data_IF_344317260147
#
_entry.id   IF_344317260147
#
_cell.length_a   1.000
_cell.length_b   1.000
_cell.length_c   1.000
_cell.angle_alpha   90.00
_cell.angle_beta   90.00
_cell.angle_gamma   90.00
#
_symmetry.space_group_name_H-M   'P 1'
#
loop_
_entity.id
_entity.type
_entity.pdbx_description
1 polymer ?
#
# COMPACT_ATOMS: atom_id res chain seq x y z
N UNK A 1 2.02 -17.14 36.25
CA UNK A 1 1.85 -17.57 37.78
C UNK A 1 1.66 -16.95 38.41
N UNK A 2 0.81 -15.54 38.48
CA UNK A 2 0.05 -15.05 39.39
C UNK A 2 -1.22 -14.16 38.48
N UNK A 3 -2.51 -15.02 39.22
CA UNK A 3 -3.42 -14.89 38.55
C UNK A 3 -4.16 -13.19 38.67
N UNK A 4 -3.79 -12.71 37.64
CA UNK A 4 -4.07 -10.90 37.99
C UNK A 4 -5.63 -11.07 37.30
N UNK A 5 -6.51 -11.50 37.65
CA UNK A 5 -7.82 -11.67 37.19
C UNK A 5 -8.08 -9.55 36.46
N UNK A 6 -8.07 -9.67 35.31
CA UNK A 6 -7.89 -8.36 35.45
C UNK A 6 -9.97 -7.77 35.10
N UNK A 7 -10.29 -7.54 36.48
CA UNK A 7 -11.32 -6.78 36.43
C UNK A 7 -11.51 -5.54 35.73
N UNK A 8 -11.94 -5.27 34.33
CA UNK A 8 -12.15 -4.84 34.09
C UNK A 8 -13.29 -3.51 34.78
N UNK A 9 -13.13 -2.60 35.06
CA UNK A 9 -14.51 -1.69 35.43
C UNK A 9 -14.75 -0.92 34.07
N UNK A 10 -16.00 -1.63 34.05
CA UNK A 10 -16.13 -0.86 32.47
C UNK A 10 -17.01 0.26 32.99
N UNK A 11 -17.18 0.80 34.28
CA UNK A 11 -17.55 2.57 34.55
C UNK A 11 -17.61 3.33 33.62
N UNK A 12 -16.54 3.16 32.81
CA UNK A 12 -16.48 4.48 31.51
C UNK A 12 -16.61 3.94 30.08
N UNK A 13 -18.16 4.49 29.60
CA UNK A 13 -18.55 3.94 28.60
C UNK A 13 -18.21 2.87 27.73
N UNK A 14 -19.39 2.18 27.30
CA UNK A 14 -19.21 0.90 26.73
C UNK A 14 -18.62 0.91 25.25
N UNK A 15 -18.20 1.88 24.90
CA UNK A 15 -17.40 2.06 23.64
C UNK A 15 -15.71 1.86 24.25
N UNK A 16 -15.41 2.36 25.09
CA UNK A 16 -13.88 2.10 25.39
C UNK A 16 -13.78 0.66 26.08
N UNK A 17 -14.60 -0.36 26.53
CA UNK A 17 -14.51 -1.63 27.03
C UNK A 17 -13.92 -2.21 25.74
N UNK A 18 -15.18 -2.38 24.58
CA UNK A 18 -15.23 -2.92 23.32
C UNK A 18 -13.66 -2.52 22.43
N UNK A 19 -13.42 -1.55 22.18
CA UNK A 19 -12.56 -0.92 21.90
C UNK A 19 -11.00 -1.26 22.37
N UNK A 20 -10.78 -1.43 23.68
CA UNK A 20 -10.02 -2.06 24.61
C UNK A 20 -9.79 -3.65 24.54
N UNK A 21 -10.80 -4.21 24.62
CA UNK A 21 -10.76 -5.52 24.31
C UNK A 21 -10.10 -5.62 23.45
N UNK A 22 -10.73 -4.85 21.96
CA UNK A 22 -10.53 -5.40 20.79
C UNK A 22 -9.03 -5.23 20.55
N UNK A 23 -8.29 -3.82 21.35
CA UNK A 23 -6.78 -3.54 20.75
C UNK A 23 -6.29 -4.20 21.80
N UNK A 24 -6.02 -4.64 22.98
CA UNK A 24 -5.62 -6.35 24.03
C UNK A 24 -5.39 -7.18 23.04
N UNK A 25 -6.30 -7.50 22.14
CA UNK A 25 -6.42 -8.76 21.45
C UNK A 25 -5.47 -8.50 20.21
N UNK A 26 -5.09 -7.17 19.89
CA UNK A 26 -4.76 -6.73 18.34
C UNK A 26 -3.17 -6.48 18.68
N UNK A 27 -2.75 -6.24 19.76
CA UNK A 27 -1.60 -5.87 20.58
C UNK A 27 -0.77 -6.07 21.58
N UNK A 28 -1.36 -7.06 22.09
CA UNK A 28 -1.04 -8.30 23.49
C UNK A 28 -0.33 -9.54 22.98
N UNK A 29 0.63 -9.88 23.31
CA UNK A 29 0.87 -11.92 23.74
C UNK A 29 -0.44 -12.15 24.25
N UNK A 30 -1.61 -12.78 23.75
CA UNK A 30 -2.87 -12.77 24.08
C UNK A 30 -3.24 -13.63 23.18
N UNK A 31 -2.23 -13.93 21.96
CA UNK A 31 -2.10 -14.88 20.91
C UNK A 31 -1.95 -16.07 21.63
N UNK A 32 -1.58 -16.16 23.05
CA UNK A 32 -1.36 -17.33 23.86
C UNK A 32 -3.09 -17.46 24.61
N UNK A 33 -3.54 -16.73 24.81
CA UNK A 33 -4.69 -17.01 25.87
C UNK A 33 -6.15 -16.84 24.49
N UNK A 34 -6.30 -16.75 23.24
CA UNK A 34 -6.97 -16.69 22.11
C UNK A 34 -6.87 -18.20 21.50
N UNK A 35 -5.43 -18.26 21.80
CA UNK A 35 -5.01 -19.51 21.38
C UNK A 35 -5.45 -20.66 22.20
N UNK A 36 -5.16 -20.50 23.74
CA UNK A 36 -5.58 -21.75 24.90
C UNK A 36 -7.08 -21.81 25.20
N UNK A 37 -7.84 -20.37 25.00
CA UNK A 37 -9.15 -20.42 25.45
C UNK A 37 -10.27 -20.66 24.46
N UNK A 38 -10.24 -19.34 23.70
CA UNK A 38 -11.35 -19.06 23.00
C UNK A 38 -10.88 -19.73 21.51
N UNK A 39 -10.05 -20.54 20.44
CA UNK A 39 -9.41 -20.78 20.09
C UNK A 39 -10.29 -22.76 19.93
N UNK A 40 -9.75 -23.27 20.96
CA UNK A 40 -10.25 -24.56 21.87
C UNK A 40 -12.05 -24.31 21.88
N UNK A 41 -12.53 -23.54 22.19
CA UNK A 41 -13.82 -23.43 22.44
C UNK A 41 -14.70 -23.39 21.68
N UNK A 42 -13.94 -22.52 20.15
CA UNK A 42 -14.67 -22.54 18.77
C UNK A 42 -13.94 -23.64 18.00
N UNK A 43 -13.23 -24.47 18.33
CA UNK A 43 -12.85 -25.58 18.02
C UNK A 43 -13.82 -26.36 18.22
N UNK A 44 -13.93 -26.57 19.52
CA UNK A 44 -14.40 -27.43 20.33
C UNK A 44 -16.31 -27.50 19.83
N UNK A 45 -16.99 -25.97 19.82
CA UNK A 45 -18.09 -25.65 18.88
C UNK A 45 -18.36 -26.52 17.39
N UNK A 46 -17.17 -26.19 16.95
CA UNK A 46 -16.86 -26.71 15.56
C UNK A 46 -16.46 -27.98 15.19
N UNK A 47 -16.04 -28.88 16.26
CA UNK A 47 -15.76 -30.06 16.14
C UNK A 47 -16.72 -31.14 17.03
N UNK A 48 -17.69 -30.89 17.59
CA UNK A 48 -18.99 -31.06 17.57
C UNK A 48 -19.52 -31.92 16.55
N UNK A 49 -18.95 -32.69 16.20
CA UNK A 49 -18.91 -33.49 14.66
C UNK A 49 -20.67 -34.17 14.51
N UNK A 50 -21.56 -33.32 15.51
CA UNK A 50 -22.91 -33.50 14.87
C UNK A 50 -23.87 -32.22 14.38
N UNK A 51 -23.19 -31.07 14.88
CA UNK A 51 -24.20 -30.19 14.88
C UNK A 51 -23.89 -29.27 13.98
N UNK A 52 -24.87 -29.58 12.74
CA UNK A 52 -24.71 -28.80 11.56
C UNK A 52 -24.06 -27.28 11.70
N UNK A 53 -23.34 -26.59 10.70
CA UNK A 53 -23.05 -25.05 10.55
C UNK A 53 -24.12 -24.62 10.82
N UNK A 54 -25.15 -25.03 10.25
CA UNK A 54 -26.26 -23.83 10.32
C UNK A 54 -26.92 -24.38 11.83
N UNK A 55 -26.66 -24.80 12.54
CA UNK A 55 -27.15 -25.25 13.99
C UNK A 55 -25.99 -24.23 14.61
N UNK A 56 -25.18 -23.93 14.38
CA UNK A 56 -24.17 -23.22 15.24
C UNK A 56 -24.49 -21.65 15.06
N UNK A 57 -24.62 -21.68 13.67
CA UNK A 57 -25.52 -20.34 13.25
C UNK A 57 -26.53 -20.28 13.42
N UNK A 58 -27.65 -21.33 13.76
CA UNK A 58 -29.02 -20.89 14.75
C UNK A 58 -28.77 -21.11 15.58
N UNK A 59 -28.12 -21.51 16.15
CA UNK A 59 -28.25 -21.46 17.61
C UNK A 59 -27.57 -19.89 18.03
N UNK A 60 -26.75 -19.44 16.89
CA UNK A 60 -26.33 -17.66 17.18
C UNK A 60 -27.79 -17.10 16.87
N UNK A 61 -28.51 -17.69 15.75
CA UNK A 61 -29.76 -17.20 15.34
C UNK A 61 -31.16 -17.55 15.91
N UNK A 62 -30.98 -18.45 16.78
CA UNK A 62 -31.79 -18.93 17.66
C UNK A 62 -32.06 -17.68 19.17
N UNK A 63 -30.38 -17.39 19.25
CA UNK A 63 -29.91 -16.41 20.49
C UNK A 63 -30.79 -15.19 19.69
N UNK A 64 -30.82 -15.18 18.35
CA UNK A 64 -31.53 -13.27 17.23
C UNK A 64 -32.51 -13.94 16.98
N UNK A 65 -33.77 -14.99 17.35
CA UNK A 65 -35.03 -15.01 16.89
C UNK A 65 -35.95 -15.94 17.97
N UNK A 66 -35.74 -16.72 18.85
CA UNK A 66 -36.74 -17.47 19.58
C UNK A 66 -36.35 -17.11 21.01
N UNK A 67 -36.54 -16.07 21.81
CA UNK A 67 -36.47 -16.06 23.25
C UNK A 67 -38.01 -16.97 23.67
N UNK A 68 -37.76 -17.66 24.34
CA UNK A 68 -38.54 -18.09 25.69
C UNK A 68 -37.64 -19.01 26.70
N UNK A 69 -37.07 -18.66 27.58
CA UNK A 69 -36.88 -19.44 28.73
C UNK A 69 -35.40 -20.27 28.63
N UNK A 70 -34.31 -19.98 29.58
CA UNK A 70 -33.67 -20.33 30.51
C UNK A 70 -33.03 -19.55 31.29
N UNK A 71 -33.19 -18.90 32.43
CA UNK A 71 -31.86 -18.18 33.16
C UNK A 71 -30.88 -17.27 32.98
N UNK A 72 -30.39 -18.06 32.64
CA UNK A 72 -28.48 -18.27 31.88
C UNK A 72 -28.37 -16.92 30.49
N UNK A 73 -29.45 -17.48 30.26
CA UNK A 73 -29.62 -16.50 28.88
C UNK A 73 -30.77 -15.00 29.45
N UNK A 74 -31.28 -15.16 30.54
CA UNK A 74 -31.82 -13.85 31.39
C UNK A 74 -30.53 -12.90 31.76
N UNK A 75 -29.66 -13.45 32.10
CA UNK A 75 -28.51 -12.33 32.82
C UNK A 75 -27.66 -12.16 31.51
N UNK A 76 -27.58 -12.30 30.33
CA UNK A 76 -27.09 -11.98 29.49
C UNK A 76 -28.37 -11.00 28.50
N UNK A 77 -29.67 -11.48 28.21
CA UNK A 77 -30.87 -10.93 28.17
C UNK A 77 -31.20 -9.37 28.80
N UNK A 78 -30.86 -9.35 30.40
CA UNK A 78 -31.07 -8.15 30.50
C UNK A 78 -29.72 -7.01 30.20
N UNK A 79 -28.69 -7.37 29.19
CA UNK A 79 -27.82 -6.31 28.74
C UNK A 79 -28.26 -6.18 27.75
N UNK A 80 -28.62 -6.54 26.86
CA UNK A 80 -28.84 -6.76 25.13
C UNK A 80 -30.68 -6.24 24.61
N UNK A 81 -31.39 -5.32 25.48
CA UNK A 81 -31.88 -4.57 24.94
C UNK A 81 -31.79 -3.00 24.00
N UNK A 82 -31.88 -3.38 23.20
CA UNK A 82 -32.51 -2.09 22.19
C UNK A 82 -32.06 -2.07 20.58
N UNK A 83 -33.23 -2.22 19.67
CA UNK A 83 -33.02 -2.39 18.45
C UNK A 83 -32.97 -1.23 17.93
N UNK A 84 -32.42 -0.87 16.78
CA UNK A 84 -32.38 0.54 16.12
C UNK A 84 -33.06 1.63 16.02
N UNK A 85 -32.57 2.66 16.65
CA UNK A 85 -33.48 3.68 16.84
C UNK A 85 -32.67 4.45 18.19
N UNK A 86 -31.51 5.48 18.01
CA UNK A 86 -30.92 6.19 18.80
C UNK A 86 -29.80 5.04 19.47
N UNK A 87 -29.08 5.75 20.43
CA UNK A 87 -27.82 4.93 20.88
C UNK A 87 -28.02 4.26 21.81
N UNK A 88 -27.60 2.69 21.91
CA UNK A 88 -27.98 1.92 22.63
C UNK A 88 -27.04 0.15 22.50
N UNK A 89 -26.79 -0.50 23.28
CA UNK A 89 -26.43 -1.35 23.81
C UNK A 89 -25.93 -2.82 22.59
N UNK A 90 -27.50 -3.08 22.05
CA UNK A 90 -27.48 -4.00 20.90
C UNK A 90 -26.55 -4.23 19.68
N UNK A 91 -26.10 -2.36 19.15
CA UNK A 91 -25.22 -2.07 18.10
C UNK A 91 -23.78 -2.42 18.74
N UNK A 92 -23.29 -2.45 19.70
CA UNK A 92 -22.26 -2.65 20.18
C UNK A 92 -21.28 -4.08 20.25
N UNK A 93 -22.65 -4.94 20.71
CA UNK A 93 -22.64 -6.66 20.57
C UNK A 93 -22.25 -6.92 19.02
N UNK A 94 -23.41 -6.51 18.11
CA UNK A 94 -23.24 -6.79 16.19
C UNK A 94 -21.80 -5.84 16.22
N UNK A 95 -21.30 -5.10 16.57
CA UNK A 95 -19.94 -4.37 16.14
C UNK A 95 -18.75 -5.25 16.93
N UNK A 96 -18.98 -6.06 17.82
CA UNK A 96 -18.17 -6.72 18.71
C UNK A 96 -17.78 -8.23 17.82
N UNK A 97 -18.73 -8.77 17.30
CA UNK A 97 -18.93 -10.18 16.72
C UNK A 97 -18.12 -9.75 14.98
N UNK A 98 -18.67 -8.54 14.92
CA UNK A 98 -17.85 -8.47 13.06
C UNK A 98 -16.48 -8.49 13.13
N UNK A 99 -15.94 -8.16 14.25
CA UNK A 99 -14.63 -7.60 14.67
C UNK A 99 -13.58 -8.91 15.13
N UNK A 100 -14.23 -9.51 16.48
CA UNK A 100 -13.63 -10.96 15.99
C UNK A 100 -13.98 -11.84 15.44
N UNK A 101 -14.77 -12.35 14.30
CA UNK A 101 -15.17 -12.95 13.28
C UNK A 101 -13.73 -12.46 12.29
N UNK A 102 -13.28 -10.78 11.94
CA UNK A 102 -12.46 -10.26 11.31
C UNK A 102 -11.01 -11.09 11.82
N UNK A 103 -10.87 -10.96 13.31
CA UNK A 103 -9.78 -11.68 13.57
C UNK A 103 -9.19 -12.96 13.48
N UNK A 104 -10.53 -13.71 14.18
CA UNK A 104 -10.38 -15.28 13.53
C UNK A 104 -9.99 -15.57 12.12
N UNK A 105 -10.56 -14.95 10.82
CA UNK A 105 -10.35 -14.78 9.48
C UNK A 105 -8.90 -14.48 9.72
N UNK A 106 -8.41 -13.50 10.36
CA UNK A 106 -6.84 -13.14 10.36
C UNK A 106 -6.02 -14.46 10.62
N UNK A 107 -6.30 -15.64 12.12
CA UNK A 107 -5.79 -15.94 12.96
C UNK A 107 -5.89 -17.35 11.81
N UNK A 108 -6.77 -17.93 11.26
CA UNK A 108 -7.02 -19.27 10.95
C UNK A 108 -8.15 -19.07 9.65
N UNK A 109 -7.27 -18.35 8.94
CA UNK A 109 -8.08 -17.79 7.31
C UNK A 109 -8.78 -19.29 6.80
N UNK A 110 -7.84 -20.74 6.80
CA UNK A 110 -8.42 -21.52 6.17
C UNK A 110 -9.95 -22.37 7.12
N UNK A 111 -10.21 -22.21 8.52
CA UNK A 111 -11.22 -22.37 9.03
C UNK A 111 -12.22 -21.71 9.17
N UNK A 112 -11.93 -20.34 8.77
CA UNK A 112 -13.05 -19.42 8.85
C UNK A 112 -13.82 -19.75 7.73
N UNK A 113 -13.00 -19.89 6.20
CA UNK A 113 -13.01 -20.53 4.87
C UNK A 113 -13.81 -21.47 5.04
N UNK A 114 -13.74 -22.92 5.79
CA UNK A 114 -14.31 -23.62 6.04
C UNK A 114 -15.66 -24.12 6.69
N UNK A 115 -15.72 -23.09 7.93
CA UNK A 115 -16.92 -22.90 8.90
C UNK A 115 -17.74 -21.81 8.61
N UNK A 116 -17.29 -20.76 7.24
CA UNK A 116 -18.37 -20.07 7.42
C UNK A 116 -18.87 -19.75 5.64
N UNK A 117 -20.29 -20.02 5.48
CA UNK A 117 -20.49 -19.98 4.36
C UNK A 117 -20.64 -19.25 3.25
N UNK A 118 -20.58 -19.27 2.72
CA UNK A 118 -19.76 -18.21 1.16
C UNK A 118 -20.83 -16.89 1.51
N UNK A 119 -22.19 -16.70 1.84
CA UNK A 119 -22.66 -15.48 2.56
C UNK A 119 -22.21 -14.78 4.17
N UNK A 120 -21.67 -15.24 4.79
CA UNK A 120 -21.07 -14.88 5.83
C UNK A 120 -19.98 -14.06 5.80
N UNK A 121 -19.11 -14.46 4.76
CA UNK A 121 -18.24 -13.18 4.62
C UNK A 121 -18.31 -12.16 3.62
N UNK A 122 -19.55 -12.18 3.43
CA UNK A 122 -19.90 -10.93 2.60
C UNK A 122 -20.90 -10.45 3.57
N UNK A 123 -21.31 -11.03 4.50
CA UNK A 123 -21.92 -9.91 5.56
C UNK A 123 -21.11 -9.16 6.64
N UNK A 124 -19.95 -10.04 7.09
CA UNK A 124 -18.90 -9.81 7.45
C UNK A 124 -18.66 -8.50 7.23
N UNK A 125 -18.06 -8.66 5.88
CA UNK A 125 -17.35 -7.65 5.19
C UNK A 125 -18.53 -6.53 4.72
N UNK A 126 -19.14 -6.73 4.50
CA UNK A 126 -20.43 -5.32 4.59
C UNK A 126 -20.16 -4.97 6.08
N UNK A 127 -20.31 -5.41 7.14
CA UNK A 127 -20.78 -4.78 8.62
C UNK A 127 -18.99 -4.03 8.37
N UNK A 128 -17.87 -4.50 8.01
CA UNK A 128 -16.57 -3.88 8.33
C UNK A 128 -16.52 -2.54 7.47
N UNK A 129 -17.11 -2.88 6.41
CA UNK A 129 -17.34 -1.41 5.53
C UNK A 129 -17.93 -0.21 6.02
N UNK A 130 -19.26 -0.43 6.46
CA UNK A 130 -20.19 0.62 7.18
C UNK A 130 -19.65 0.58 8.52
N UNK A 131 -18.44 0.07 9.05
CA UNK A 131 -18.14 0.57 10.73
C UNK A 131 -17.24 1.56 10.12
N UNK A 132 -16.48 1.26 8.71
CA UNK A 132 -15.13 2.18 8.37
C UNK A 132 -15.84 3.51 7.71
N UNK A 133 -16.78 3.64 6.81
CA UNK A 133 -17.28 4.49 6.13
C UNK A 133 -18.40 5.01 6.34
N UNK A 134 -19.42 4.30 7.53
CA UNK A 134 -20.85 4.15 7.50
C UNK A 134 -21.16 5.73 8.43
N UNK A 135 -22.46 6.36 8.33
CA UNK A 135 -22.33 7.63 9.61
C UNK A 135 -22.26 6.60 10.97
N UNK A 136 -22.19 7.27 11.99
CA UNK A 136 -22.28 6.65 13.08
C UNK A 136 -21.21 6.12 14.09
N UNK A 137 -20.51 5.45 13.24
CA UNK A 137 -19.23 4.91 13.45
C UNK A 137 -18.56 5.72 14.50
N UNK A 138 -17.96 5.90 15.56
CA UNK A 138 -16.86 6.73 16.46
C UNK A 138 -15.56 6.24 15.59
N UNK A 139 -14.19 7.21 15.93
CA UNK A 139 -13.29 7.38 15.55
C UNK A 139 -12.17 5.33 16.11
N UNK A 140 -12.49 5.65 17.22
CA UNK A 140 -11.90 4.42 17.78
C UNK A 140 -12.50 2.90 16.64
N UNK A 141 -14.32 3.32 16.97
CA UNK A 141 -14.71 2.08 16.04
C UNK A 141 -14.00 1.70 15.11
N UNK A 142 -13.95 2.92 14.03
CA UNK A 142 -13.64 2.87 12.64
C UNK A 142 -12.01 2.46 12.46
N UNK A 143 -11.16 2.93 13.34
CA UNK A 143 -9.61 2.54 14.02
C UNK A 143 -9.26 1.10 13.58
N UNK A 144 -10.30 0.61 14.86
CA UNK A 144 -10.30 -0.85 14.75
C UNK A 144 -10.68 -1.23 13.65
N UNK A 145 -12.07 -1.20 12.79
CA UNK A 145 -12.04 -1.89 11.66
C UNK A 145 -11.21 -1.84 10.47
N UNK A 146 -10.45 -0.79 10.24
CA UNK A 146 -10.00 -0.45 9.48
C UNK A 146 -8.81 -1.92 9.79
N UNK A 147 -7.90 -1.54 10.89
CA UNK A 147 -7.16 -2.62 10.99
C UNK A 147 -7.33 -4.11 10.64
N UNK A 148 -8.52 -4.56 11.16
CA UNK A 148 -9.02 -5.61 11.11
C UNK A 148 -8.52 -6.55 9.60
N UNK A 149 -9.88 -5.46 9.16
CA UNK A 149 -9.75 -5.65 7.99
C UNK A 149 -8.63 -5.09 7.09
N UNK A 150 -7.54 -4.50 7.43
CA UNK A 150 -6.44 -4.53 6.72
C UNK A 150 -5.46 -5.99 6.84
N UNK A 151 -5.66 -6.41 7.77
CA UNK A 151 -4.90 -7.61 8.21
C UNK A 151 -5.50 -8.74 8.13
N UNK A 152 -6.63 -9.10 7.81
CA UNK A 152 -7.45 -10.08 7.11
C UNK A 152 -8.08 -9.59 5.19
N UNK A 153 -6.88 -8.75 4.93
CA UNK A 153 -7.58 -8.20 3.48
C UNK A 153 -7.34 -9.11 2.39
N UNK A 154 -6.44 -10.34 2.75
CA UNK A 154 -7.03 -11.32 1.03
C UNK A 154 -8.17 -11.66 1.44
N UNK A 155 -9.03 -12.27 2.85
CA UNK A 155 -10.19 -12.85 2.68
C UNK A 155 -11.02 -12.19 2.46
N UNK A 156 -11.37 -10.65 2.71
CA UNK A 156 -12.35 -9.94 2.43
C UNK A 156 -12.11 -9.43 1.04
N UNK A 157 -11.04 -9.37 0.29
CA UNK A 157 -11.09 -8.02 -0.99
C UNK A 157 -12.01 -9.47 -1.83
N UNK A 158 -12.59 -10.37 -2.03
CA UNK A 158 -13.50 -11.31 -3.10
C UNK A 158 -14.86 -10.84 -2.75
N UNK A 159 -15.15 -10.12 -1.56
CA UNK A 159 -16.47 -9.58 -1.04
C UNK A 159 -16.70 -8.10 -1.21
N UNK A 160 -15.52 -7.67 -1.66
CA UNK A 160 -15.42 -6.21 -1.91
C UNK A 160 -16.81 -5.36 -3.06
N UNK A 161 -16.34 -6.59 -4.03
CA UNK A 161 -17.77 -6.18 -5.24
C UNK A 161 -19.12 -5.85 -4.68
N UNK A 162 -19.34 -6.96 -3.80
CA UNK A 162 -20.72 -6.73 -3.69
C UNK A 162 -20.98 -5.94 -2.44
N UNK A 163 -20.00 -5.41 -1.30
CA UNK A 163 -20.21 -4.13 -0.61
C UNK A 163 -20.24 -2.63 -0.88
N UNK A 164 -19.59 -3.06 -2.55
CA UNK A 164 -19.25 -1.42 -3.10
C UNK A 164 -19.89 -1.10 -4.02
N UNK A 165 -19.67 0.18 -4.56
CA UNK A 165 -20.98 0.20 -5.53
C UNK A 165 -21.02 -0.54 -6.48
N UNK A 166 -22.26 -0.82 -7.62
CA UNK A 166 -22.66 -1.91 -8.24
C UNK A 166 -21.84 -2.34 -9.26
N UNK A 167 -20.94 -1.70 -9.81
CA UNK A 167 -19.89 -2.00 -11.08
C UNK A 167 -18.63 -2.63 -10.21
N UNK A 168 -18.53 -3.73 -10.84
CA UNK A 168 -17.18 -4.43 -10.69
C UNK A 168 -15.38 -4.27 -10.67
N UNK A 169 -15.25 -3.10 -11.23
CA UNK A 169 -14.14 -2.80 -12.18
C UNK A 169 -13.49 -1.61 -10.95
N UNK A 170 -14.73 -1.27 -10.44
CA UNK A 170 -14.37 0.39 -9.82
C UNK A 170 -14.18 -0.04 -8.09
N UNK A 171 -14.44 -1.39 -7.38
CA UNK A 171 -14.98 -1.44 -6.24
C UNK A 171 -13.12 -1.37 -5.40
N UNK A 172 -12.07 -1.75 -5.50
CA UNK A 172 -10.81 -1.37 -5.11
C UNK A 172 -10.88 0.25 -5.43
N UNK A 173 -10.76 0.66 -6.45
CA UNK A 173 -10.68 2.17 -6.66
C UNK A 173 -11.57 3.11 -5.64
N UNK A 174 -12.89 2.58 -5.51
CA UNK A 174 -13.42 3.51 -4.92
C UNK A 174 -13.37 3.50 -2.96
N UNK A 175 -12.88 1.94 -2.52
CA UNK A 175 -12.54 1.48 -1.10
C UNK A 175 -11.14 1.88 -1.14
N UNK A 176 -10.13 2.24 -1.89
CA UNK A 176 -9.13 3.16 -1.82
C UNK A 176 -9.39 4.61 -1.38
N UNK A 177 -10.40 5.11 -2.23
CA UNK A 177 -10.43 6.69 -2.53
C UNK A 177 -11.31 6.79 -0.34
N UNK A 178 -12.20 5.83 -0.59
CA UNK A 178 -12.93 6.51 1.48
C UNK A 178 -11.98 5.98 2.21
N UNK A 179 -11.24 5.08 2.16
CA UNK A 179 -10.07 4.82 3.11
C UNK A 179 -9.10 6.41 2.64
N UNK A 180 -8.95 7.10 1.87
CA UNK A 180 -8.30 8.27 1.91
C UNK A 180 -9.17 9.49 2.48
N UNK A 181 -10.05 9.21 2.76
CA UNK A 181 -10.91 10.14 3.05
C UNK A 181 -10.85 10.01 4.77
N UNK A 182 -10.73 8.91 4.97
CA UNK A 182 -11.02 8.70 6.88
C UNK A 182 -9.47 9.14 6.96
N UNK A 183 -8.19 8.89 5.75
CA UNK A 183 -7.11 9.10 6.40
C UNK A 183 -6.86 10.64 6.94
N UNK A 184 -7.79 11.51 6.86
CA UNK A 184 -7.26 13.17 6.80
C UNK A 184 -8.02 13.35 8.04
N UNK A 185 -8.37 12.08 8.73
CA UNK A 185 -8.76 12.07 10.56
C UNK A 185 -7.85 11.61 11.45
N UNK A 186 -6.87 12.45 11.99
CA UNK A 186 -5.69 12.03 13.01
C UNK A 186 -5.80 10.91 13.91
N UNK A 187 -6.99 10.63 13.99
CA UNK A 187 -7.42 9.24 15.12
C UNK A 187 -7.31 8.21 14.38
N UNK A 188 -7.45 8.24 12.87
CA UNK A 188 -7.95 6.86 12.20
C UNK A 188 -6.61 6.78 10.81
N UNK A 189 -5.71 8.00 10.95
CA UNK A 189 -4.78 7.86 9.85
C UNK A 189 -3.83 7.00 9.68
N UNK A 190 -3.13 6.25 10.57
CA UNK A 190 -2.59 4.91 10.84
C UNK A 190 -3.44 3.93 10.09
N UNK A 191 -4.24 3.64 10.87
CA UNK A 191 -5.39 2.18 10.40
C UNK A 191 -5.43 2.59 8.90
N UNK A 192 -6.21 3.50 8.69
CA UNK A 192 -5.64 4.06 6.94
C UNK A 192 -5.41 3.91 6.53
N UNK A 193 -4.22 4.44 6.43
CA UNK A 193 -2.60 3.94 5.85
C UNK A 193 -2.03 2.48 5.32
N UNK A 194 -2.45 1.85 6.69
CA UNK A 194 -2.28 0.35 6.88
C UNK A 194 -3.25 -0.29 5.38
N UNK A 195 -4.28 0.33 5.76
CA UNK A 195 -5.49 -0.21 4.67
C UNK A 195 -4.66 -0.29 3.15
N UNK A 196 -5.05 1.45 3.26
CA UNK A 196 -4.61 1.68 1.63
C UNK A 196 -3.14 1.10 0.91
N UNK A 197 -2.03 0.32 2.42
CA UNK A 197 -0.89 -0.16 1.48
C UNK A 197 -1.33 -1.73 1.43
N UNK A 198 -2.01 -2.24 2.18
CA UNK A 198 -2.81 -3.57 1.48
C UNK A 198 -3.22 -3.58 0.32
N UNK A 199 -4.44 -2.24 0.03
CA UNK A 199 -4.23 -2.64 -1.26
C UNK A 199 -3.76 -1.94 -2.65
N UNK A 200 -2.38 -1.71 -2.47
CA UNK A 200 -1.16 -1.26 -2.92
C UNK A 200 -0.64 -2.50 -3.35
N UNK A 201 -0.44 -3.11 -1.89
CA UNK A 201 0.16 -5.05 -1.92
C UNK A 201 -0.76 -5.81 -3.03
N UNK A 202 -1.69 -5.62 -3.09
CA UNK A 202 -2.49 -6.06 -3.74
C UNK A 202 -2.70 -6.00 -5.14
N UNK A 203 -2.84 -4.36 -5.48
CA UNK A 203 -2.66 -3.67 -6.70
C UNK A 203 -2.08 -2.57 -7.12
N UNK A 204 -0.63 -2.30 -6.76
CA UNK A 204 -0.20 -1.36 -7.27
C UNK A 204 -0.33 -0.16 -8.39
N UNK A 205 -0.85 -1.18 -9.13
CA UNK A 205 -1.68 -0.14 -10.44
C UNK A 205 -2.70 0.48 -10.27
N UNK A 206 -3.83 0.19 -9.71
CA UNK A 206 -4.99 0.76 -9.01
C UNK A 206 -4.58 1.93 -7.78
N UNK A 207 -3.63 1.42 -6.86
CA UNK A 207 -3.54 2.33 -6.04
C UNK A 207 -2.57 3.61 -6.68
N UNK A 208 -1.64 3.20 -7.50
CA UNK A 208 -1.40 4.74 -8.65
C UNK A 208 -2.32 5.68 -9.09
N UNK A 209 -3.14 5.07 -9.71
CA UNK A 209 -4.45 5.22 -10.41
C UNK A 209 -5.30 6.54 -9.35
N UNK A 210 -5.34 5.88 -8.58
CA UNK A 210 -6.35 6.21 -7.29
C UNK A 210 -5.77 7.68 -7.13
N UNK A 211 -4.71 7.15 -5.93
CA UNK A 211 -3.86 8.36 -5.22
C UNK A 211 -3.54 9.73 -6.57
N UNK A 212 -3.20 9.29 -7.77
CA UNK A 212 -2.76 10.12 -8.80
C UNK A 212 -4.32 10.65 -9.38
N UNK A 213 -5.21 10.20 -9.08
CA UNK A 213 -6.52 10.67 -9.57
C UNK A 213 -6.72 12.37 -8.48
N UNK A 214 -6.63 11.67 -6.75
CA UNK A 214 -6.81 12.30 -5.79
C UNK A 214 -6.00 13.11 -5.42
N UNK A 215 -4.55 13.18 -5.78
CA UNK A 215 -3.40 14.19 -6.00
C UNK A 215 -3.76 15.12 -7.09
N UNK A 216 -4.62 15.20 -7.90
CA UNK A 216 -4.98 16.36 -9.00
C UNK A 216 -6.49 16.62 -8.46
N UNK A 217 -7.32 16.24 -7.31
CA UNK A 217 -8.88 16.95 -7.15
C UNK A 217 -8.62 18.35 -6.44
N UNK A 218 -9.17 18.84 -7.35
CA UNK A 218 -9.46 20.26 -6.59
C UNK A 218 -10.77 20.84 -5.89
N UNK A 219 -11.73 19.54 -5.86
CA UNK A 219 -12.58 19.44 -4.79
C UNK A 219 -12.51 19.68 -3.39
N UNK A 220 -11.46 18.77 -3.28
CA UNK A 220 -10.82 18.36 -1.49
C UNK A 220 -9.59 19.01 -0.94
N UNK A 221 -8.88 19.93 -1.69
CA UNK A 221 -8.34 21.16 -1.34
C UNK A 221 -6.68 20.61 -1.32
N UNK A 222 -6.19 22.13 -0.77
CA UNK A 222 -4.59 20.72 -1.15
C UNK A 222 -3.69 20.19 -0.02
N UNK A 223 -4.63 19.89 1.52
CA UNK A 223 -4.30 18.82 2.10
C UNK A 223 -4.53 17.33 1.61
N UNK A 224 -6.00 17.12 1.36
CA UNK A 224 -5.89 15.95 0.31
C UNK A 224 -4.82 15.21 -0.58
N UNK A 225 -4.29 16.50 -1.31
CA UNK A 225 -3.59 16.16 -2.26
C UNK A 225 -2.66 15.76 -1.86
N UNK A 226 -1.63 16.75 -0.31
CA UNK A 226 -0.65 16.74 -0.29
C UNK A 226 -0.65 14.63 0.50
N UNK A 227 -1.97 14.67 0.99
CA UNK A 227 -1.57 12.73 1.85
C UNK A 227 -1.81 11.98 0.78
N UNK A 228 -2.86 11.79 -0.33
CA UNK A 228 -2.51 11.00 -1.72
C UNK A 228 -1.19 10.87 -2.20
N UNK A 229 0.06 12.04 -2.44
CA UNK A 229 1.25 11.75 -2.45
C UNK A 229 2.17 11.24 -1.57
N UNK A 230 1.64 11.31 -0.11
CA UNK A 230 2.34 11.37 1.07
C UNK A 230 1.97 9.38 1.14
N UNK A 231 0.78 8.97 1.03
CA UNK A 231 0.88 7.48 0.49
C UNK A 231 1.22 6.91 -0.54
N UNK A 232 1.69 7.55 -1.44
CA UNK A 232 2.55 7.18 -2.66
C UNK A 232 4.25 7.22 -1.83
N UNK A 233 4.59 7.96 -1.05
CA UNK A 233 5.59 8.23 -0.11
C UNK A 233 5.78 6.66 0.23
N UNK A 234 4.75 6.83 0.52
CA UNK A 234 4.73 5.62 2.18
C UNK A 234 4.60 4.07 1.75
N UNK A 235 4.22 4.37 0.17
CA UNK A 235 4.03 2.98 -0.95
C UNK A 235 5.47 2.44 -1.20
N UNK A 236 6.51 3.61 -1.75
CA UNK A 236 7.64 3.39 -1.88
C UNK A 236 8.67 2.62 -1.12
N UNK A 237 8.48 3.54 0.32
CA UNK A 237 9.17 2.81 1.32
C UNK A 237 8.73 1.38 1.90
N UNK A 238 7.29 0.69 1.88
CA UNK A 238 6.97 -0.45 2.20
C UNK A 238 7.04 -1.44 1.10
N UNK A 239 6.22 -1.20 -0.24
CA UNK A 239 6.78 -1.82 -1.37
C UNK A 239 7.46 -1.67 -2.56
N UNK A 240 8.58 -1.34 -2.24
CA UNK A 240 9.73 -1.08 -3.35
C UNK A 240 9.64 -1.88 -4.42
N UNK A 241 9.58 -3.24 -4.05
CA UNK A 241 9.27 -4.34 -5.02
C UNK A 241 8.44 -4.43 -6.31
N UNK A 242 6.93 -4.02 -5.58
CA UNK A 242 5.74 -3.75 -5.98
C UNK A 242 5.76 -2.21 -7.32
N UNK A 243 6.70 -1.55 -6.87
CA UNK A 243 6.79 0.06 -7.49
C UNK A 243 7.49 0.17 -8.83
N UNK A 244 8.64 -0.89 -8.78
CA UNK A 244 9.48 -1.51 -9.89
C UNK A 244 9.26 -1.47 -11.46
N UNK A 245 7.97 -2.45 -11.72
CA UNK A 245 7.58 -2.29 -12.96
C UNK A 245 6.59 -1.30 -13.08
N UNK A 246 5.94 0.12 -12.35
CA UNK A 246 5.36 1.10 -12.58
C UNK A 246 6.20 2.13 -12.36
N UNK A 247 7.78 2.02 -12.47
CA UNK A 247 8.22 3.33 -11.91
C UNK A 247 8.40 4.65 -13.25
N UNK A 248 8.22 4.22 -14.10
CA UNK A 248 7.92 5.70 -15.20
C UNK A 248 6.42 6.13 -14.95
N UNK A 249 5.33 5.44 -14.70
CA UNK A 249 4.26 5.39 -14.62
C UNK A 249 3.62 6.47 -12.99
N UNK A 250 4.89 5.91 -12.24
CA UNK A 250 4.63 6.36 -10.91
C UNK A 250 5.15 7.82 -10.85
N UNK A 251 6.18 8.05 -11.90
CA UNK A 251 7.00 9.11 -11.87
C UNK A 251 6.63 10.21 -12.76
N UNK A 252 5.68 9.75 -13.87
CA UNK A 252 4.36 10.69 -13.96
C UNK A 252 3.19 11.04 -13.55
N UNK A 253 2.74 10.75 -12.59
CA UNK A 253 1.69 10.39 -11.65
C UNK A 253 2.43 11.69 -10.59
N UNK A 254 3.25 11.50 -10.08
CA UNK A 254 4.01 12.29 -9.37
C UNK A 254 3.87 13.96 -10.34
N UNK A 255 4.57 13.75 -11.04
CA UNK A 255 5.20 15.07 -11.75
C UNK A 255 3.91 15.57 -12.58
N UNK A 256 2.95 15.01 -12.91
CA UNK A 256 1.86 15.45 -13.17
C UNK A 256 0.93 16.67 -12.31
N UNK A 257 1.40 16.65 -10.73
CA UNK A 257 1.23 17.69 -9.61
C UNK A 257 2.21 19.00 -9.96
N UNK A 258 3.00 18.84 -11.00
CA UNK A 258 4.54 19.93 -10.87
C UNK A 258 3.91 20.53 -12.39
N UNK A 259 2.71 20.40 -13.26
CA UNK A 259 2.31 20.88 -14.37
C UNK A 259 2.61 22.37 -14.44
N UNK A 260 3.02 23.40 -15.51
CA UNK A 260 3.42 24.63 -15.27
C UNK A 260 1.79 25.23 -15.31
N UNK A 261 0.75 24.77 -16.25
CA UNK A 261 -0.39 25.17 -16.26
C UNK A 261 -1.26 25.50 -15.09
N UNK A 262 -1.20 25.01 -13.86
CA UNK A 262 -1.81 25.38 -12.56
C UNK A 262 -1.27 25.36 -11.61
N UNK A 263 -0.59 26.61 -11.52
CA UNK A 263 0.18 27.18 -11.04
C UNK A 263 -0.23 27.03 -9.08
N UNK A 264 -1.15 26.75 -8.75
CA UNK A 264 -1.80 26.26 -7.37
C UNK A 264 -1.72 24.97 -7.05
N UNK A 265 -1.69 24.13 -7.43
CA UNK A 265 -1.81 22.49 -7.28
C UNK A 265 -0.04 22.30 -7.35
N UNK A 266 0.58 22.90 -8.27
CA UNK A 266 2.25 23.04 -8.72
C UNK A 266 2.58 23.24 -7.27
N UNK A 267 2.42 24.67 -6.33
CA UNK A 267 3.20 25.11 -5.50
C UNK A 267 2.47 24.40 -3.65
N UNK A 268 0.88 23.77 -4.19
CA UNK A 268 0.68 22.96 -2.78
C UNK A 268 1.05 21.56 -3.00
N UNK A 269 1.76 20.71 -4.36
CA UNK A 269 1.76 19.84 -4.19
C UNK A 269 3.56 19.94 -4.08
N UNK A 270 4.32 20.61 -4.13
CA UNK A 270 5.94 20.99 -4.27
C UNK A 270 6.47 20.07 -3.21
N UNK A 271 6.46 20.21 -2.06
CA UNK A 271 6.87 19.27 -1.42
C UNK A 271 6.73 17.75 -0.81
N UNK A 272 5.20 17.35 -1.23
CA UNK A 272 5.60 16.14 -1.09
C UNK A 272 5.84 15.57 -2.37
N UNK A 273 5.89 16.00 -3.24
CA UNK A 273 6.13 15.89 -4.84
C UNK A 273 8.30 15.47 -4.67
N UNK A 274 8.63 16.38 -4.00
CA UNK A 274 9.91 16.53 -4.00
C UNK A 274 10.10 15.17 -3.05
N UNK A 275 9.82 14.72 -1.76
CA UNK A 275 9.74 14.07 -0.94
C UNK A 275 9.81 12.79 -1.81
N UNK A 276 8.58 12.81 -2.85
CA UNK A 276 8.18 11.68 -3.67
C UNK A 276 9.55 11.47 -4.36
N UNK A 277 9.62 12.41 -4.72
CA UNK A 277 11.36 11.59 -5.92
C UNK A 277 12.34 12.02 -5.38
N UNK A 278 12.85 12.19 -4.33
CA UNK A 278 14.13 12.02 -3.36
C UNK A 278 14.09 10.16 -2.99
N UNK A 279 12.70 10.09 -2.47
CA UNK A 279 12.86 8.54 -2.03
C UNK A 279 12.81 7.77 -3.37
N UNK A 280 12.30 7.65 -4.63
CA UNK A 280 12.55 7.32 -5.78
C UNK A 280 14.07 6.94 -6.17
N UNK A 281 14.57 8.26 -5.73
CA UNK A 281 16.53 8.51 -6.26
C UNK A 281 16.69 7.69 -4.64
N UNK A 282 16.64 7.59 -3.65
CA UNK A 282 16.96 6.95 -2.69
C UNK A 282 16.99 5.20 -2.49
N UNK A 283 15.77 5.06 -3.46
CA UNK A 283 15.36 3.37 -3.39
C UNK A 283 15.82 2.71 -4.58
N UNK A 284 15.89 3.41 -5.74
CA UNK A 284 16.49 2.68 -6.91
C UNK A 284 17.40 3.13 -7.56
N UNK A 285 18.50 2.54 -7.47
CA UNK A 285 19.93 2.52 -8.44
C UNK A 285 19.57 3.02 -9.68
N UNK A 286 18.35 2.39 -10.70
CA UNK A 286 17.98 2.81 -11.97
C UNK A 286 17.52 4.27 -11.84
N UNK A 287 17.50 5.11 -11.22
CA UNK A 287 16.40 6.43 -10.63
C UNK A 287 18.20 7.19 -10.17
N UNK A 288 17.78 8.46 -11.67
CA UNK A 288 19.13 9.48 -11.44
C UNK A 288 18.42 11.19 -11.54
N UNK A 289 19.13 11.49 -10.24
CA UNK A 289 18.77 12.97 -10.83
C UNK A 289 19.90 13.75 -11.30
N UNK A 290 19.23 14.76 -11.57
CA UNK A 290 20.66 16.11 -11.57
C UNK A 290 20.30 17.00 -11.40
N UNK A 291 20.49 17.59 -10.53
CA UNK A 291 19.87 19.09 -9.66
C UNK A 291 20.21 20.45 -10.55
N UNK A 292 21.40 20.54 -11.05
CA UNK A 292 21.82 22.20 -12.18
C UNK A 292 20.60 22.01 -13.38
N UNK A 293 20.49 20.86 -13.76
CA UNK A 293 19.58 20.49 -15.23
C UNK A 293 18.13 20.49 -15.01
N UNK A 294 18.10 20.01 -13.65
CA UNK A 294 16.48 19.34 -13.13
C UNK A 294 16.29 18.28 -13.86
N UNK A 295 16.92 17.19 -14.22
CA UNK A 295 16.46 16.23 -15.03
C UNK A 295 16.22 15.16 -14.17
N UNK A 296 15.37 14.43 -14.24
CA UNK A 296 15.08 13.23 -13.53
C UNK A 296 14.96 12.15 -14.64
N UNK A 297 15.78 10.91 -14.59
CA UNK A 297 15.87 9.87 -15.44
C UNK A 297 15.40 8.38 -14.53
N UNK A 298 14.82 7.75 -15.43
CA UNK A 298 14.14 6.22 -14.68
C UNK A 298 14.20 5.18 -15.98
N UNK A 299 14.64 4.56 -15.80
CA UNK A 299 15.29 2.90 -16.15
C UNK A 299 13.98 2.28 -16.05
N UNK A 300 13.75 1.23 -17.34
CA UNK A 300 12.68 0.50 -17.36
C UNK A 300 13.37 -0.87 -17.43
N UNK A 301 11.79 -2.08 -16.76
CA UNK A 301 12.29 -3.51 -16.96
C UNK A 301 12.68 -3.85 -18.45
N UNK A 302 12.47 -3.01 -19.67
CA UNK A 302 12.06 -3.58 -20.70
C UNK A 302 13.36 -2.92 -21.46
N UNK A 303 14.43 -2.21 -20.89
CA UNK A 303 15.56 -1.57 -21.62
C UNK A 303 15.59 -0.40 -21.76
N UNK A 304 14.22 0.81 -21.26
CA UNK A 304 14.08 1.92 -21.77
C UNK A 304 14.76 3.04 -20.58
N UNK A 305 15.13 3.95 -21.04
CA UNK A 305 15.28 5.24 -20.15
C UNK A 305 14.93 6.07 -20.10
N UNK A 306 13.61 6.28 -19.44
CA UNK A 306 13.06 7.72 -19.64
C UNK A 306 13.39 8.86 -18.99
N UNK A 307 13.88 10.32 -19.57
CA UNK A 307 14.33 11.12 -19.12
C UNK A 307 13.37 12.60 -18.67
N UNK A 308 12.90 12.62 -17.56
CA UNK A 308 12.00 13.63 -17.92
C UNK A 308 12.74 15.10 -17.51
N UNK A 309 12.25 15.99 -17.85
CA UNK A 309 12.40 17.58 -17.34
C UNK A 309 11.36 18.28 -16.01
N UNK A 310 12.08 18.46 -15.24
CA UNK A 310 11.39 18.85 -13.74
C UNK A 310 10.69 20.00 -13.86
N UNK A 311 11.52 21.10 -14.91
CA UNK A 311 10.72 22.45 -14.80
C UNK A 311 9.52 22.21 -15.73
N UNK A 312 9.57 21.71 -16.65
CA UNK A 312 7.96 21.43 -17.20
C UNK A 312 7.10 20.07 -16.78
N UNK A 313 7.62 19.53 -16.20
CA UNK A 313 6.92 18.33 -16.02
C UNK A 313 6.69 17.40 -16.61
N UNK A 314 7.47 17.28 -17.90
CA UNK A 314 7.31 16.56 -18.86
C UNK A 314 8.24 15.11 -19.52
N UNK A 315 7.71 14.49 -19.95
CA UNK A 315 8.60 13.36 -20.72
C UNK A 315 9.61 14.52 -21.79
N UNK A 316 11.02 14.47 -21.52
CA UNK A 316 12.33 14.94 -22.35
C UNK A 316 12.43 14.12 -23.47
N UNK A 317 13.30 13.10 -23.07
CA UNK A 317 13.26 12.02 -24.19
C UNK A 317 13.41 10.33 -23.67
N UNK A 318 12.98 9.54 -24.49
CA UNK A 318 12.99 7.98 -24.60
C UNK A 318 14.35 7.62 -25.19
N UNK A 319 15.47 7.00 -25.09
CA UNK A 319 16.57 6.12 -24.51
C UNK A 319 16.85 4.74 -25.31
N UNK A 320 16.64 4.48 -26.37
CA UNK A 320 16.52 3.54 -26.72
C UNK A 320 18.17 2.49 -26.87
N UNK A 321 17.92 1.31 -26.49
CA UNK A 321 19.08 0.20 -27.20
C UNK A 321 19.66 -0.98 -26.16
N UNK A 322 19.53 -0.44 -24.67
CA UNK A 322 19.42 -1.72 -24.07
C UNK A 322 18.22 -2.82 -24.46
N UNK A 323 18.82 -4.15 -24.29
CA UNK A 323 17.84 -5.55 -24.65
C UNK A 323 17.14 -6.12 -23.12
N UNK A 324 17.93 -5.44 -22.15
CA UNK A 324 16.83 -5.63 -20.77
C UNK A 324 17.37 -4.91 -20.00
N UNK A 325 16.87 -5.13 -18.53
CA UNK A 325 16.36 -4.25 -17.65
C UNK A 325 17.54 -3.27 -17.35
N UNK A 326 17.13 -1.78 -17.16
CA UNK A 326 18.01 -1.16 -16.21
C UNK A 326 18.21 -1.57 -14.89
N UNK A 327 19.61 -1.64 -14.96
CA UNK A 327 19.52 -1.92 -12.89
C UNK A 327 20.53 -0.83 -12.67
N UNK A 328 21.04 0.01 -13.32
CA UNK A 328 21.61 1.09 -12.80
C UNK A 328 21.43 2.41 -13.42
N UNK A 329 21.66 3.77 -13.23
CA UNK A 329 21.76 4.76 -13.88
C UNK A 329 22.48 5.98 -12.86
N UNK A 330 23.02 6.86 -13.72
CA UNK A 330 23.66 8.02 -13.14
C UNK A 330 24.46 9.18 -14.17
N UNK A 331 24.04 10.44 -14.09
CA UNK A 331 24.43 11.55 -14.42
C UNK A 331 26.16 12.10 -14.17
N UNK A 332 26.39 12.58 -15.38
CA UNK A 332 27.50 13.02 -14.89
C UNK A 332 27.64 14.50 -14.06
N UNK A 333 28.51 14.59 -13.84
CA UNK A 333 28.53 16.12 -12.70
C UNK A 333 28.31 17.07 -13.16
N UNK A 334 28.02 17.61 -14.43
CA UNK A 334 27.68 19.17 -15.35
C UNK A 334 26.40 18.09 -16.61
N UNK A 335 26.12 17.00 -15.98
CA UNK A 335 24.58 16.94 -16.86
C UNK A 335 24.54 16.58 -18.35
N UNK A 336 26.06 16.75 -18.91
CA UNK A 336 26.41 16.25 -20.32
C UNK A 336 25.94 15.45 -20.75
N UNK A 337 26.30 14.02 -19.63
CA UNK A 337 26.14 12.68 -19.79
C UNK A 337 25.51 12.00 -18.99
N UNK A 338 24.78 10.60 -19.70
CA UNK A 338 24.13 10.13 -18.48
C UNK A 338 24.53 8.23 -18.78
N UNK A 339 25.23 7.96 -18.06
CA UNK A 339 25.36 6.20 -17.53
C UNK A 339 24.20 5.49 -17.38
N UNK A 340 24.05 4.18 -17.79
CA UNK A 340 22.75 3.40 -18.12
C UNK A 340 23.90 2.04 -18.26
N UNK A 341 23.41 1.11 -16.89
CA UNK A 341 23.95 -0.41 -16.65
C UNK A 341 22.88 -1.45 -17.08
N UNK A 342 22.94 -2.08 -17.86
CA UNK A 342 21.91 -3.54 -17.81
C UNK A 342 22.45 -4.42 -17.64
N UNK A 343 22.29 -5.61 -16.55
CA UNK A 343 22.77 -7.12 -16.39
C UNK A 343 22.46 -7.65 -17.38
N UNK A 344 20.93 -8.07 -17.72
CA UNK A 344 20.93 -9.16 -18.74
C UNK A 344 21.69 -8.73 -20.60
N UNK A 345 22.28 -7.47 -20.84
CA UNK A 345 22.62 -7.13 -21.96
C UNK A 345 23.75 -6.80 -21.87
N UNK A 346 24.35 -6.79 -20.29
CA UNK A 346 25.90 -6.80 -19.95
C UNK A 346 26.71 -5.42 -20.65
N UNK A 347 26.35 -4.47 -20.56
CA UNK A 347 26.66 -3.46 -21.19
C UNK A 347 26.26 -2.52 -20.35
N UNK A 348 26.95 -1.83 -20.13
CA UNK A 348 27.02 0.04 -19.88
C UNK A 348 26.60 0.98 -21.33
N UNK A 349 26.33 2.10 -21.18
CA UNK A 349 25.71 2.56 -22.49
C UNK A 349 25.97 4.43 -21.40
N UNK A 350 26.71 5.26 -22.31
CA UNK A 350 26.83 6.37 -22.49
C UNK A 350 25.69 6.99 -23.34
N UNK A 351 25.16 7.81 -22.73
CA UNK A 351 23.84 8.79 -23.67
C UNK A 351 24.26 10.31 -23.40
N UNK A 352 24.16 10.31 -24.60
CA UNK A 352 24.65 12.79 -24.41
C UNK A 352 23.05 12.92 -23.94
N UNK A 353 23.24 13.45 -22.97
CA UNK A 353 21.58 13.93 -21.83
C UNK A 353 21.79 15.89 -21.79
N UNK A 354 22.80 16.49 -22.71
CA UNK A 354 23.09 17.42 -22.46
C UNK A 354 22.02 19.04 -22.66
N UNK A 355 22.07 19.88 -22.62
CA UNK A 355 21.45 21.14 -22.36
C UNK A 355 21.57 21.16 -24.07
N UNK A 356 20.87 20.93 -24.90
CA UNK A 356 20.78 21.16 -26.26
C UNK A 356 19.87 22.55 -25.67
N UNK A 357 20.50 23.69 -26.31
CA UNK A 357 19.89 25.16 -26.08
C UNK A 357 18.82 24.98 -27.55
N UNK A 358 17.95 26.05 -27.11
CA UNK A 358 16.66 26.52 -28.00
C UNK A 358 16.41 26.01 -29.56
N UNK A 359 17.64 26.13 -30.42
CA UNK A 359 18.31 25.13 -31.42
C UNK A 359 18.07 24.03 -31.42
N UNK A 360 18.53 23.25 -30.22
CA UNK A 360 19.23 21.84 -29.92
C UNK A 360 17.58 20.69 -29.83
N UNK A 361 16.55 21.64 -29.80
CA UNK A 361 15.28 21.17 -29.20
C UNK A 361 14.85 21.08 -30.73
N UNK A 362 14.94 21.94 -31.48
CA UNK A 362 14.16 22.18 -32.79
C UNK A 362 14.86 21.63 -33.69
N UNK A 363 16.07 21.30 -34.04
CA UNK A 363 17.19 20.06 -35.09
C UNK A 363 16.95 18.59 -34.58
N UNK A 364 15.71 18.22 -33.74
CA UNK A 364 15.74 16.89 -32.90
C UNK A 364 16.61 15.89 -33.21
N UNK A 365 17.68 16.35 -32.89
CA UNK A 365 19.08 15.39 -32.28
C UNK A 365 18.80 14.26 -31.68
N UNK A 366 18.75 13.06 -32.62
CA UNK A 366 18.58 11.66 -31.88
C UNK A 366 18.85 11.45 -30.52
N UNK A 367 18.33 10.86 -29.93
CA UNK A 367 19.01 10.05 -28.84
C UNK A 367 19.95 9.30 -28.98
N UNK A 368 21.56 9.77 -29.18
CA UNK A 368 22.70 9.05 -29.32
C UNK A 368 23.41 8.44 -28.33
N UNK A 369 23.19 7.43 -28.50
CA UNK A 369 24.34 6.27 -27.68
C UNK A 369 25.18 6.29 -28.27
N UNK A 370 26.15 7.59 -27.22
CA UNK A 370 27.47 7.89 -27.64
C UNK A 370 28.86 6.91 -27.30
N UNK A 371 28.36 5.79 -26.96
CA UNK A 371 29.36 4.90 -26.40
C UNK A 371 28.71 3.89 -26.20
N UNK A 372 28.45 1.96 -26.03
CA UNK A 372 28.28 0.81 -25.30
C UNK A 372 29.79 0.44 -25.17
N UNK A 373 29.67 -0.29 -23.90
CA UNK A 373 30.88 -1.36 -23.25
C UNK A 373 30.49 -2.99 -22.90
N UNK A 374 30.52 -3.34 -23.56
CA UNK A 374 30.61 -4.77 -23.76
C UNK A 374 30.75 -5.10 -22.15
N UNK A 375 30.33 -5.89 -21.02
CA UNK A 375 31.14 -6.75 -19.88
C UNK A 375 31.46 -8.00 -19.90
N UNK A 376 32.66 -8.51 -19.19
CA UNK A 376 32.79 -9.76 -19.41
C UNK A 376 31.67 -10.54 -18.74
N UNK A 377 31.34 -11.86 -19.21
CA UNK A 377 29.83 -12.14 -18.66
C UNK A 377 30.87 -12.34 -17.05
N UNK A 378 29.75 -12.35 -15.87
CA UNK A 378 29.19 -12.65 -14.62
C UNK A 378 30.12 -14.10 -14.45
N UNK A 379 31.31 -13.80 -13.23
CA UNK A 379 32.09 -14.90 -12.74
C UNK A 379 30.83 -16.10 -12.13
N UNK A 380 29.77 -15.55 -11.77
CA UNK A 380 29.19 -17.01 -10.91
C UNK A 380 27.86 -16.96 -12.06
N UNK A 381 27.35 -17.65 -12.67
CA UNK A 381 25.92 -18.33 -13.46
C UNK A 381 24.85 -18.96 -12.13
N UNK A 382 24.33 -18.13 -10.99
CA UNK A 382 23.77 -19.12 -9.90
C UNK A 382 22.74 -18.12 -9.49
N UNK A 383 21.04 -18.54 -9.56
CA UNK A 383 20.00 -18.03 -9.24
C UNK A 383 19.89 -16.35 -9.29
N UNK A 384 19.07 -15.39 -9.68
CA UNK A 384 17.99 -14.89 -9.12
C UNK A 384 18.35 -13.82 -8.00
N UNK A 385 19.20 -13.59 -7.48
CA UNK A 385 19.25 -12.78 -6.70
C UNK A 385 19.94 -11.15 -7.34
N UNK A 386 18.86 -10.12 -6.96
CA UNK A 386 19.32 -8.73 -7.13
C UNK A 386 20.67 -8.47 -6.82
N UNK A 387 22.08 -8.68 -7.44
CA UNK A 387 23.78 -8.09 -7.69
C UNK A 387 22.87 -6.76 -6.67
N UNK A 388 23.86 -6.09 -5.70
CA UNK A 388 23.94 -4.91 -5.74
C UNK A 388 25.20 -3.72 -6.45
N UNK A 389 24.35 -3.58 -7.09
CA UNK A 389 24.74 -2.76 -8.45
C UNK A 389 24.88 -0.93 -8.17
N UNK A 390 25.84 -0.62 -8.14
CA UNK A 390 26.08 0.89 -7.98
C UNK A 390 26.70 1.25 -9.39
N UNK A 391 26.45 2.56 -10.05
CA UNK A 391 27.10 3.04 -11.43
C UNK A 391 27.31 4.58 -10.46
N UNK A 392 28.72 5.22 -11.18
CA UNK A 392 29.08 7.02 -10.29
C UNK A 392 30.19 6.75 -10.79
N UNK A 393 30.12 8.24 -11.77
CA UNK A 393 31.11 8.95 -12.07
C UNK A 393 32.53 9.00 -11.11
N UNK A 394 33.51 9.23 -11.40
CA UNK A 394 34.79 9.65 -10.63
C UNK A 394 35.04 10.93 -10.94
N UNK A 395 35.58 11.80 -10.01
CA UNK A 395 36.30 12.65 -9.85
C UNK A 395 36.86 13.04 -11.60
N UNK A 396 37.51 11.88 -12.16
CA UNK A 396 38.23 12.48 -13.31
C UNK A 396 37.61 11.90 -14.28
N UNK A 397 36.15 11.80 -14.19
CA UNK A 397 35.63 11.51 -15.43
C UNK A 397 34.87 10.38 -15.82
N UNK A 398 36.07 9.09 -15.30
CA UNK A 398 34.82 7.86 -15.63
C UNK A 398 34.01 7.54 -15.14
N UNK A 399 33.36 6.12 -15.50
CA UNK A 399 32.31 5.72 -15.06
C UNK A 399 32.90 4.52 -14.42
N UNK A 400 32.17 4.32 -12.99
CA UNK A 400 33.06 3.39 -12.08
C UNK A 400 31.69 2.89 -12.23
N UNK A 401 31.98 1.21 -12.46
CA UNK A 401 30.61 0.44 -11.85
C UNK A 401 31.03 -0.63 -10.93
N UNK A 402 30.35 -0.75 -9.88
CA UNK A 402 30.46 -2.01 -8.79
C UNK A 402 29.39 -3.10 -8.73
N UNK A 403 30.07 -4.13 -9.05
CA UNK A 403 28.93 -5.28 -9.09
C UNK A 403 29.48 -6.19 -7.74
N UNK A 404 28.73 -6.61 -6.88
CA UNK A 404 28.24 -7.20 -5.31
C UNK A 404 29.44 -6.67 -4.84
N UNK A 405 29.91 -6.03 -4.41
CA UNK A 405 30.94 -5.01 -3.67
C UNK A 405 32.53 -5.43 -4.22
N UNK A 406 32.74 -6.67 -4.87
CA UNK A 406 33.93 -6.58 -5.43
C UNK A 406 34.33 -6.73 -7.03
N UNK A 407 33.47 -6.58 -7.47
CA UNK A 407 34.06 -6.69 -9.39
C UNK A 407 33.87 -4.60 -9.18
N UNK A 408 35.00 -3.82 -9.96
CA UNK A 408 35.32 -2.86 -10.10
C UNK A 408 35.33 -2.66 -11.34
N UNK A 409 34.91 -2.05 -12.33
CA UNK A 409 35.05 -1.40 -13.41
C UNK A 409 35.34 -0.73 -13.85
N UNK A 410 36.30 0.53 -14.55
CA UNK A 410 36.21 1.73 -14.48
C UNK A 410 36.54 1.79 -16.25
N UNK A 411 35.30 2.67 -16.91
CA UNK A 411 35.12 3.10 -18.37
C UNK A 411 35.01 4.28 -18.50
N UNK A 412 36.12 4.43 -19.76
CA UNK A 412 36.40 5.69 -19.99
C UNK A 412 35.42 6.05 -20.71
N UNK A 413 35.01 7.84 -20.97
CA UNK A 413 34.47 7.99 -21.99
C UNK A 413 35.96 8.75 -23.02
N UNK A 414 35.13 8.62 -24.29
CA UNK A 414 36.64 8.96 -25.28
C UNK A 414 36.00 10.00 -25.67
#
# INVERSE_FOLDING_TARGET
RTESRLVLDCGVAPQVGLTFIARVLLHCDVLVVLKQFALPALTSLLHASSAPVETVLAAWALVLQHSEDSEMVQTLVRSTELRHGTFGSAATLRDAASVLLGLVAHLEPELFERCCPPKTGLLVAEALCYRMFGPGSGPQLQSLACEVFAISFPVWRRHLKAAGPANRDESLEWFALQALNLYQEPRVATSCLNLIMQVGAEDANTLLRVMGKAARSRERGPAYASSALLVLVAFIHNFAARVLPFLPKFTEVVLRCLEPSDPVLRRQSLLAVTSALHQLVQTFPMVAFHQPSQKFAVGTSDGLVVVYDLRTATKWRILEGHKGAIAALTFSKDGSQLGSYSAQDNSVRLWQCGSTGFLGGLLGTSSRCLQRHGLPPPAAAGSDAWRTVSLAWTERGFLRLVRDNSEVLEIRPQ
#
